data_IF_661488236788
#
_entry.id   IF_661488236788
#
_cell.length_a   1.000
_cell.length_b   1.000
_cell.length_c   1.000
_cell.angle_alpha   90.00
_cell.angle_beta   90.00
_cell.angle_gamma   90.00
#
_symmetry.space_group_name_H-M   'P 1'
#
loop_
_entity.id
_entity.type
_entity.pdbx_description
1 polymer ?
#
# COMPACT_ATOMS: atom_id res chain seq x y z
N UNK A 1 -17.21 -1.13 14.25
CA UNK A 1 -16.20 0.34 14.37
C UNK A 1 -14.39 -0.28 14.14
N UNK A 2 -13.72 0.97 13.27
CA UNK A 2 -12.16 -0.01 13.01
C UNK A 2 -11.69 -0.44 14.59
N UNK A 3 -11.67 -0.04 15.54
CA UNK A 3 -11.33 -0.26 16.67
C UNK A 3 -11.64 -1.55 16.99
N UNK A 4 -12.66 -2.41 16.19
CA UNK A 4 -13.15 -3.40 17.03
C UNK A 4 -12.55 -4.12 16.12
N UNK A 5 -12.68 -3.74 14.76
CA UNK A 5 -11.79 -4.70 14.04
C UNK A 5 -10.29 -5.53 14.18
N UNK A 6 -9.27 -3.69 14.51
CA UNK A 6 -7.96 -4.38 15.20
C UNK A 6 -7.87 -4.81 16.00
N UNK A 7 -8.78 -4.88 17.03
CA UNK A 7 -8.96 -5.78 18.33
C UNK A 7 -9.00 -7.11 18.04
N UNK A 8 -10.19 -7.34 17.11
CA UNK A 8 -10.00 -8.91 16.92
C UNK A 8 -9.09 -9.43 15.79
N UNK A 9 -8.06 -8.41 15.06
CA UNK A 9 -6.89 -9.06 14.25
C UNK A 9 -5.82 -9.17 15.40
N UNK A 10 -6.10 -8.63 16.36
CA UNK A 10 -4.91 -8.81 17.69
C UNK A 10 -5.37 -10.10 18.06
N UNK A 11 -6.55 -10.46 18.16
CA UNK A 11 -6.81 -11.92 19.38
C UNK A 11 -6.78 -13.05 18.70
N UNK A 12 -7.35 -12.61 17.36
CA UNK A 12 -7.70 -13.73 16.37
C UNK A 12 -6.33 -14.34 15.27
N UNK A 13 -5.50 -13.33 14.79
CA UNK A 13 -4.91 -13.58 13.71
C UNK A 13 -3.64 -12.33 14.06
N UNK A 14 -2.74 -12.59 15.17
CA UNK A 14 -1.85 -12.49 15.99
C UNK A 14 -0.68 -11.68 14.87
N UNK A 15 -0.53 -13.01 14.19
CA UNK A 15 0.50 -13.54 13.48
C UNK A 15 0.42 -12.43 11.64
N UNK A 16 -0.91 -12.59 11.25
CA UNK A 16 -0.85 -11.75 9.89
C UNK A 16 -1.08 -10.05 10.41
N UNK A 17 -1.85 -9.91 11.39
CA UNK A 17 -1.95 -9.02 11.87
C UNK A 17 -0.38 -7.89 12.45
N UNK A 18 0.56 -8.77 13.13
CA UNK A 18 2.00 -8.13 12.95
C UNK A 18 2.84 -7.97 11.78
N UNK A 19 2.20 -9.22 10.45
CA UNK A 19 2.98 -8.84 9.22
C UNK A 19 2.21 -7.87 8.60
N UNK A 20 1.37 -7.11 8.99
CA UNK A 20 0.77 -5.94 8.00
C UNK A 20 1.31 -4.36 9.01
N UNK A 21 0.88 -4.97 10.37
CA UNK A 21 2.16 -3.67 10.93
C UNK A 21 3.44 -3.31 10.04
N UNK A 22 3.83 -4.55 10.33
CA UNK A 22 5.19 -5.01 9.54
C UNK A 22 5.67 -3.91 7.98
N UNK A 23 4.69 -4.66 7.39
CA UNK A 23 4.42 -4.02 5.80
C UNK A 23 4.22 -3.01 5.71
N UNK A 24 3.69 -2.07 6.90
CA UNK A 24 3.39 -0.42 6.84
C UNK A 24 4.74 0.38 7.24
N UNK A 25 5.05 -0.22 8.12
CA UNK A 25 6.63 0.11 8.86
C UNK A 25 7.85 0.26 7.80
N UNK A 26 8.20 -0.84 7.18
CA UNK A 26 9.07 -1.12 6.17
C UNK A 26 8.52 -0.16 5.10
N UNK A 27 7.66 -0.27 4.31
CA UNK A 27 6.95 -0.21 2.78
C UNK A 27 6.56 1.16 2.75
N UNK A 28 5.19 1.50 3.85
CA UNK A 28 4.29 2.33 3.91
C UNK A 28 5.07 3.62 4.12
N UNK A 29 5.70 3.89 5.58
CA UNK A 29 6.04 4.75 5.96
C UNK A 29 6.87 5.25 5.63
N UNK A 30 8.18 5.16 5.44
CA UNK A 30 9.49 5.46 4.44
C UNK A 30 8.94 6.53 3.47
N UNK A 31 8.06 5.91 2.64
CA UNK A 31 7.28 6.36 1.62
C UNK A 31 6.43 8.07 2.47
N UNK A 32 5.90 8.03 3.49
CA UNK A 32 5.21 8.89 3.71
C UNK A 32 6.16 9.82 4.41
N UNK A 33 7.24 9.98 4.93
CA UNK A 33 8.02 10.50 5.12
C UNK A 33 8.84 11.26 4.21
N UNK A 34 9.24 10.33 3.33
CA UNK A 34 9.89 11.11 1.75
C UNK A 34 8.93 12.10 1.62
N UNK A 35 7.34 11.95 1.36
CA UNK A 35 6.06 12.64 0.58
C UNK A 35 5.76 13.42 1.85
N UNK A 36 6.31 14.08 2.67
CA UNK A 36 5.91 14.42 4.03
C UNK A 36 5.33 16.11 3.54
N UNK A 37 6.03 16.85 2.64
CA UNK A 37 5.85 17.80 1.84
C UNK A 37 4.45 18.35 1.53
N UNK A 38 4.09 16.66 0.10
CA UNK A 38 2.58 16.80 -0.50
C UNK A 38 1.34 16.64 -0.12
N UNK A 39 1.64 16.25 1.35
CA UNK A 39 0.44 15.26 1.72
C UNK A 39 0.22 14.12 0.85
N UNK A 40 0.59 13.47 0.33
CA UNK A 40 0.56 12.51 -0.58
C UNK A 40 1.75 10.97 -0.71
N UNK A 41 1.61 10.04 -0.65
CA UNK A 41 2.45 9.45 -1.09
C UNK A 41 2.14 8.08 -1.94
N UNK A 42 2.66 7.54 -3.05
CA UNK A 42 2.43 6.56 -3.72
C UNK A 42 3.23 5.82 -3.61
N UNK A 43 2.72 4.27 -3.23
CA UNK A 43 3.80 3.04 -2.68
C UNK A 43 3.03 2.07 -4.13
N UNK A 44 4.14 1.55 -4.80
CA UNK A 44 4.23 0.84 -5.82
C UNK A 44 4.99 -0.66 -5.50
N UNK A 45 4.55 -2.01 -5.47
CA UNK A 45 4.68 -2.76 -4.81
C UNK A 45 4.62 -4.28 -5.77
N UNK A 46 5.45 -4.78 -5.91
CA UNK A 46 4.97 -6.38 -6.49
C UNK A 46 5.08 -7.42 -5.19
N UNK A 47 5.06 -7.16 -4.12
CA UNK A 47 5.15 -8.39 -3.42
C UNK A 47 3.70 -9.47 -3.12
N UNK A 48 4.26 -10.47 -3.34
CA UNK A 48 3.83 -11.72 -3.06
C UNK A 48 2.65 -11.67 -1.83
N UNK A 49 3.06 -10.84 -0.92
CA UNK A 49 2.41 -11.16 0.26
C UNK A 49 0.74 -10.51 0.22
N UNK A 50 0.59 -9.54 -0.74
CA UNK A 50 -0.40 -8.53 -0.88
C UNK A 50 -1.58 -9.34 -1.96
N UNK A 51 -1.28 -10.98 -2.41
CA UNK A 51 -2.04 -11.30 -3.00
C UNK A 51 -3.44 -12.11 -1.67
N UNK A 52 -2.61 -12.12 -0.51
CA UNK A 52 -3.85 -11.82 0.56
C UNK A 52 -4.40 -10.85 0.82
N UNK A 53 -5.92 -10.56 0.45
CA UNK A 53 -6.81 -9.21 0.15
C UNK A 53 -7.22 -9.03 1.84
N UNK A 54 -7.09 -10.36 3.15
CA UNK A 54 -7.13 -10.09 4.20
C UNK A 54 -6.17 -9.50 4.87
N UNK A 55 -4.60 -9.61 4.21
CA UNK A 55 -3.62 -8.39 4.79
C UNK A 55 -3.78 -7.59 4.42
N UNK A 56 -4.27 -7.38 3.20
CA UNK A 56 -4.29 -5.93 2.87
C UNK A 56 -5.70 -4.93 3.30
N UNK A 57 -6.40 -5.43 3.73
CA UNK A 57 -7.63 -4.62 4.25
C UNK A 57 -6.97 -4.69 6.29
N UNK A 58 -6.36 -5.75 6.78
CA UNK A 58 -5.87 -4.83 7.59
C UNK A 58 -4.64 -4.21 7.14
N UNK A 59 -3.33 -4.19 6.56
CA UNK A 59 -3.22 -2.53 6.39
C UNK A 59 -3.51 -1.51 6.30
N UNK A 60 -5.04 -1.55 5.48
CA UNK A 60 -5.49 -0.58 5.06
C UNK A 60 -6.26 -0.10 6.37
N UNK A 61 -6.42 -1.09 7.29
CA UNK A 61 -7.34 -0.18 8.44
C UNK A 61 -6.18 0.15 10.09
N UNK A 62 -4.63 -0.74 9.74
CA UNK A 62 -3.96 0.15 10.54
C UNK A 62 -3.39 1.59 9.80
N UNK A 63 -3.42 1.75 8.66
CA UNK A 63 -3.29 3.33 8.40
C UNK A 63 -4.90 4.00 8.64
N UNK A 64 -5.58 3.30 8.27
CA UNK A 64 -7.06 4.72 8.84
C UNK A 64 -6.81 4.65 9.87
N UNK A 65 -6.63 4.15 10.90
CA UNK A 65 -6.56 4.19 12.65
C UNK A 65 -5.40 5.31 12.83
N UNK A 66 -4.39 5.33 11.92
CA UNK A 66 -3.09 6.37 12.54
C UNK A 66 -3.58 7.63 11.74
N UNK A 67 -4.83 8.24 11.20
CA UNK A 67 -5.58 9.37 10.45
C UNK A 67 -5.13 8.90 8.85
N UNK A 68 -4.66 8.02 8.54
CA UNK A 68 -4.31 7.75 6.84
C UNK A 68 -5.66 8.07 6.13
N UNK A 69 -5.85 8.72 5.61
CA UNK A 69 -6.76 8.14 3.74
C UNK A 69 -6.14 7.71 2.92
N UNK A 70 -5.76 6.29 2.74
CA UNK A 70 -5.89 5.07 2.00
C UNK A 70 -6.74 4.57 0.86
N UNK A 71 -6.33 4.26 -0.45
CA UNK A 71 -6.66 3.53 -1.27
C UNK A 71 -6.04 2.77 -2.17
N UNK A 72 -6.43 1.58 -2.11
CA UNK A 72 -5.21 -0.15 -2.80
C UNK A 72 -5.95 -0.51 -4.31
N UNK A 73 -5.16 -0.13 -4.92
CA UNK A 73 -5.20 -1.03 -6.43
C UNK A 73 -4.38 -1.78 -7.01
N UNK A 74 -4.86 -3.19 -7.28
CA UNK A 74 -4.67 -4.37 -7.78
C UNK A 74 -4.46 -4.31 -9.40
N UNK A 75 -3.21 -3.86 -10.17
CA UNK A 75 -3.09 -4.22 -11.42
C UNK A 75 -2.48 -5.45 -12.05
N UNK A 76 -3.10 -6.33 -13.09
CA UNK A 76 -2.57 -7.50 -13.27
C UNK A 76 -1.92 -6.52 -14.88
N UNK A 77 -0.44 -6.88 -15.19
CA UNK A 77 -0.24 -6.74 -16.51
C UNK A 77 0.60 -7.63 -17.24
N UNK A 78 -0.02 -7.77 -18.16
CA UNK A 78 0.12 -9.15 -18.96
C UNK A 78 1.34 -8.77 -20.33
N UNK A 79 2.72 -9.47 -20.39
CA UNK A 79 3.37 -8.81 -21.42
C UNK A 79 3.91 -10.17 -22.14
N UNK A 80 3.52 -10.00 -23.43
CA UNK A 80 4.12 -10.83 -24.30
C UNK A 80 5.14 -11.03 -24.36
N UNK A 81 5.92 -12.45 -24.32
CA UNK A 81 7.10 -13.61 -23.85
C UNK A 81 7.69 -13.97 -25.15
N UNK A 82 6.30 -14.70 -25.80
CA UNK A 82 6.72 -15.67 -26.80
C UNK A 82 5.74 -16.17 -27.84
N UNK A 83 5.81 -16.42 -29.33
CA UNK A 83 4.67 -17.20 -29.69
C UNK A 83 4.87 -18.35 -29.52
N UNK A 84 3.80 -19.25 -29.88
CA UNK A 84 3.79 -20.48 -30.11
C UNK A 84 4.02 -21.05 -31.47
N UNK A 85 4.79 -21.34 -31.91
CA UNK A 85 5.49 -21.35 -33.81
C UNK A 85 4.09 -22.82 -34.34
N UNK A 86 3.71 -23.51 -33.43
CA UNK A 86 2.43 -24.36 -33.87
C UNK A 86 0.91 -23.58 -33.87
N UNK A 87 0.70 -23.28 -32.73
CA UNK A 87 -0.59 -22.44 -33.15
C UNK A 87 -1.13 -21.04 -33.45
N UNK A 88 0.40 -20.37 -33.19
CA UNK A 88 0.53 -19.02 -33.30
C UNK A 88 -0.09 -18.19 -32.29
N UNK A 89 -0.14 -18.75 -31.46
CA UNK A 89 -0.47 -18.14 -29.69
C UNK A 89 0.57 -17.26 -29.00
N UNK A 90 0.19 -15.73 -28.71
CA UNK A 90 1.01 -15.33 -27.84
C UNK A 90 0.81 -15.85 -26.17
N UNK A 91 2.14 -16.27 -25.80
CA UNK A 91 2.11 -16.31 -24.25
C UNK A 91 2.13 -15.48 -23.84
N UNK A 92 1.60 -15.22 -23.00
CA UNK A 92 1.68 -13.79 -21.93
C UNK A 92 2.35 -14.42 -20.60
N UNK A 93 3.35 -13.65 -19.92
CA UNK A 93 3.95 -13.42 -18.77
C UNK A 93 2.57 -12.50 -17.90
N UNK A 94 2.10 -12.45 -16.95
CA UNK A 94 1.38 -12.32 -16.02
C UNK A 94 2.25 -11.61 -15.09
N UNK A 95 2.35 -9.73 -14.49
CA UNK A 95 2.73 -9.65 -13.20
C UNK A 95 1.75 -9.23 -12.58
N UNK A 96 1.73 -9.47 -11.04
CA UNK A 96 0.79 -8.19 -10.40
C UNK A 96 1.39 -7.42 -9.79
N UNK A 97 0.33 -6.27 -9.83
CA UNK A 97 1.37 -4.74 -9.63
C UNK A 97 0.60 -4.17 -8.56
N UNK A 98 0.84 -4.11 -7.74
CA UNK A 98 -0.27 -3.52 -6.05
C UNK A 98 0.42 -2.29 -5.84
N UNK A 99 -0.79 -0.93 -5.56
CA UNK A 99 -0.69 0.05 -5.51
C UNK A 99 -1.30 0.72 -4.30
N UNK A 100 -0.64 1.55 -3.18
CA UNK A 100 -1.23 2.08 -2.41
C UNK A 100 -0.64 3.87 -2.18
N UNK A 101 -2.34 4.14 -2.42
CA UNK A 101 -2.00 5.65 -2.72
C UNK A 101 -2.95 6.08 -0.82
N UNK A 102 -1.98 7.21 -0.17
CA UNK A 102 -1.86 7.15 0.33
C UNK A 102 -1.93 8.79 1.14
N UNK A 103 -2.95 9.34 1.43
CA UNK A 103 -2.96 11.09 2.09
C UNK A 103 -3.34 11.49 3.25
N UNK A 104 -2.01 12.11 3.94
CA UNK A 104 -2.20 12.61 5.09
C UNK A 104 -1.78 14.14 5.15
N UNK A 105 -1.71 14.76 6.27
CA UNK A 105 -2.21 16.18 6.35
C UNK A 105 -0.82 16.70 5.83
N UNK A 106 -0.58 18.11 5.00
CA UNK A 106 0.15 18.93 4.67
C UNK A 106 0.88 18.96 6.15
N UNK A 107 2.18 19.19 6.19
CA UNK A 107 3.08 19.71 6.93
C UNK A 107 3.13 21.29 6.38
N UNK A 108 2.40 22.37 6.72
CA UNK A 108 2.45 23.63 6.59
C UNK A 108 3.93 24.55 7.05
N UNK A 109 4.33 24.45 5.68
CA UNK A 109 5.75 25.79 6.31
C UNK A 109 4.96 26.85 6.07
N UNK A 110 4.94 27.50 7.47
CA UNK A 110 4.77 28.47 7.44
C UNK A 110 5.93 29.65 6.84
N UNK A 111 5.77 30.96 6.33
CA UNK A 111 6.90 31.50 5.98
C UNK A 111 6.93 32.21 7.21
N UNK A 112 7.96 32.40 7.51
CA UNK A 112 9.17 32.93 8.97
C UNK A 112 8.53 34.47 8.89
N UNK A 113 7.77 35.08 9.15
CA UNK A 113 7.13 36.49 9.15
C UNK A 113 8.37 37.14 9.11
N UNK A 114 9.60 37.52 8.45
CA UNK A 114 10.62 38.55 8.08
C UNK A 114 9.81 39.67 8.79
N UNK A 115 9.69 40.03 10.30
CA UNK A 115 9.96 41.14 10.87
C UNK A 115 11.32 42.35 10.42
N UNK A 116 10.35 43.08 9.37
CA UNK A 116 10.65 43.96 8.91
C UNK A 116 11.00 45.28 10.21
#
# INVERSE_FOLDING_TARGET
>A
DLISRLEHYQDLEPELFNKAIHFVNENVIPMVQRHAISGQALIRTNSHELENQHLVDMIMDVLSERGYHVMFDDRVRETPVKVNPETWDIILEKRHNYMFSVRFPKHIIQPLDQKI
#
